data_IF_930103801498
#
_entry.id   IF_930103801498
#
_cell.length_a   1.000
_cell.length_b   1.000
_cell.length_c   1.000
_cell.angle_alpha   90.00
_cell.angle_beta   90.00
_cell.angle_gamma   90.00
#
_symmetry.space_group_name_H-M   'P 1'
#
loop_
_entity.id
_entity.type
_entity.pdbx_description
1 polymer ?
#
# COMPACT_ATOMS: atom_id res chain seq x y z
N UNK A 1 -15.08 -5.11 10.18
CA UNK A 1 -14.76 -6.93 10.24
C UNK A 1 -12.92 -6.52 10.09
N UNK A 2 -12.17 -7.24 11.16
CA UNK A 2 -11.23 -7.43 11.23
C UNK A 2 -10.06 -7.46 10.15
N UNK A 3 -9.30 -7.01 9.90
CA UNK A 3 -8.44 -7.30 8.55
C UNK A 3 -7.22 -6.70 8.90
N UNK A 4 -6.31 -7.32 8.17
CA UNK A 4 -4.34 -7.36 8.36
C UNK A 4 -3.87 -6.72 7.12
N UNK A 5 -3.72 -5.82 6.94
CA UNK A 5 -3.23 -5.56 5.71
C UNK A 5 -1.83 -5.69 5.11
N UNK A 6 -1.57 -6.77 3.86
CA UNK A 6 -0.42 -7.37 3.79
C UNK A 6 -0.03 -6.36 2.70
N UNK A 7 -0.53 -5.76 2.15
CA UNK A 7 0.68 -5.06 1.37
C UNK A 7 -0.45 -3.66 0.61
N UNK A 8 0.66 -2.95 -0.05
CA UNK A 8 -0.20 -2.06 -0.72
C UNK A 8 -0.13 -1.66 -2.24
N UNK A 9 -1.55 -1.54 -2.85
CA UNK A 9 -1.76 -1.46 -4.01
C UNK A 9 -1.22 -0.66 -5.08
N UNK A 10 -0.83 -0.52 -6.25
CA UNK A 10 -0.61 1.03 -7.12
C UNK A 10 -1.31 2.27 -6.77
N UNK A 11 -2.50 2.01 -6.66
CA UNK A 11 -3.06 3.74 -6.50
C UNK A 11 -2.85 3.29 -4.60
N UNK A 12 -4.17 4.24 -3.74
CA UNK A 12 -4.14 4.56 -2.00
C UNK A 12 -4.55 3.47 -1.17
N UNK A 13 -4.82 2.64 -1.75
CA UNK A 13 -5.75 1.33 -0.78
C UNK A 13 -4.61 0.23 -0.43
N UNK A 14 -4.85 -0.11 0.72
CA UNK A 14 -4.27 -1.25 1.04
C UNK A 14 -4.61 -2.37 0.87
N UNK A 15 -3.95 -3.68 0.66
CA UNK A 15 -4.86 -5.34 0.35
C UNK A 15 -4.64 -6.07 1.36
N UNK A 16 -6.02 -6.20 2.16
CA UNK A 16 -5.91 -7.62 2.47
C UNK A 16 -6.29 -8.69 1.82
N UNK A 17 -6.59 -10.25 3.08
CA UNK A 17 -7.59 -10.83 2.82
C UNK A 17 -8.27 -11.45 3.65
N UNK A 18 -9.53 -11.77 3.24
CA UNK A 18 -10.37 -12.70 3.92
C UNK A 18 -9.66 -13.87 4.62
N UNK A 19 -10.18 -14.63 5.77
CA UNK A 19 -10.13 -15.92 5.68
C UNK A 19 -10.32 -16.93 4.68
N UNK A 20 -11.34 -16.61 4.42
CA UNK A 20 -11.42 -16.87 2.64
C UNK A 20 -10.65 -16.86 1.40
N UNK A 21 -9.25 -16.06 1.87
CA UNK A 21 -8.76 -16.15 1.05
C UNK A 21 -9.15 -14.73 0.00
N UNK A 22 -10.11 -13.98 -0.12
CA UNK A 22 -10.92 -12.95 -0.89
C UNK A 22 -9.97 -11.86 -0.94
N UNK A 23 -10.10 -10.95 -1.48
CA UNK A 23 -8.80 -9.96 -1.61
C UNK A 23 -9.97 -8.65 -1.39
N UNK A 24 -9.75 -8.02 -0.14
CA UNK A 24 -10.24 -6.73 0.35
C UNK A 24 -9.02 -5.64 -0.12
N UNK A 25 -9.81 -4.61 -0.94
CA UNK A 25 -9.01 -3.05 -1.05
C UNK A 25 -10.00 -2.50 0.26
N UNK A 26 -8.77 -1.88 0.57
CA UNK A 26 -9.02 -0.98 1.96
C UNK A 26 -8.59 0.26 2.24
N UNK A 27 -9.37 0.95 1.88
CA UNK A 27 -9.00 3.00 2.12
C UNK A 27 -8.72 3.31 3.51
N UNK A 28 -7.61 3.98 3.23
CA UNK A 28 -6.76 4.30 4.50
C UNK A 28 -6.23 3.59 5.53
N UNK A 29 -5.84 1.98 4.95
CA UNK A 29 -4.67 0.92 5.70
C UNK A 29 -3.49 1.08 4.95
N UNK A 30 -2.67 1.08 5.87
CA UNK A 30 -1.23 0.72 5.32
C UNK A 30 -0.61 -0.71 5.30
N UNK A 31 0.26 -1.00 4.61
CA UNK A 31 0.81 -2.17 5.06
C UNK A 31 1.03 -2.35 6.52
N UNK A 32 1.12 -3.79 7.17
CA UNK A 32 1.14 -4.05 8.09
C UNK A 32 0.05 -3.14 9.75
N UNK A 33 -0.91 -2.93 8.88
CA UNK A 33 -1.68 -2.21 9.83
C UNK A 33 -2.60 -3.82 10.58
N UNK A 34 -2.96 -3.74 11.17
CA UNK A 34 -4.68 -4.45 12.16
C UNK A 34 -5.62 -3.37 12.04
N UNK A 35 -6.61 -3.90 11.17
CA UNK A 35 -7.66 -2.70 10.89
C UNK A 35 -8.73 -3.33 11.29
N UNK A 36 -9.91 -1.96 12.10
CA UNK A 36 -11.41 -2.60 11.90
C UNK A 36 -12.06 -1.79 10.48
N UNK A 37 -12.13 -2.53 9.69
CA UNK A 37 -12.90 -1.97 8.25
C UNK A 37 -14.25 -2.04 8.10
N UNK A 38 -15.10 -1.17 7.23
CA UNK A 38 -16.59 -1.17 6.59
C UNK A 38 -16.62 -1.50 5.27
N UNK A 39 -16.99 -2.61 5.10
CA UNK A 39 -16.85 -3.22 3.92
C UNK A 39 -18.03 -2.34 3.07
N UNK A 40 -17.60 -1.36 2.19
CA UNK A 40 -17.99 -0.62 1.25
C UNK A 40 -19.03 -0.85 -0.03
N UNK A 41 -18.37 -2.68 -0.63
CA UNK A 41 -18.79 -2.94 -2.20
C UNK A 41 -18.12 -4.25 -1.82
N UNK A 42 -19.44 -5.06 -1.84
CA UNK A 42 -19.10 -6.70 -2.17
C UNK A 42 -19.37 -7.44 -3.23
N UNK A 43 -17.84 -7.40 -4.07
CA UNK A 43 -18.31 -8.22 -5.19
C UNK A 43 -17.93 -9.69 -5.09
N UNK A 44 -17.96 -10.61 -6.25
CA UNK A 44 -18.00 -11.71 -6.26
C UNK A 44 -16.21 -12.31 -6.22
N UNK A 45 -15.52 -11.27 -6.93
CA UNK A 45 -14.00 -11.40 -6.81
C UNK A 45 -12.80 -11.03 -5.87
N UNK A 46 -13.67 -9.64 -5.61
CA UNK A 46 -13.10 -8.72 -4.68
C UNK A 46 -14.25 -7.76 -3.80
N UNK A 47 -13.78 -7.72 -2.53
CA UNK A 47 -14.57 -5.95 -1.68
C UNK A 47 -14.07 -5.12 -1.75
N UNK A 48 -14.68 -3.94 -1.73
CA UNK A 48 -13.79 -3.10 -0.85
C UNK A 48 -14.59 -2.59 0.49
N UNK A 49 -13.57 -2.09 1.24
CA UNK A 49 -13.71 -1.52 2.48
C UNK A 49 -13.08 -0.02 3.03
N UNK A 50 -13.56 0.40 3.33
CA UNK A 50 -13.10 1.42 4.72
C UNK A 50 -12.22 1.72 5.81
N UNK A 51 -11.28 1.84 6.58
CA UNK A 51 -10.88 1.95 7.50
C UNK A 51 -11.98 2.87 8.47
N UNK A 52 -12.21 2.13 9.76
CA UNK A 52 -12.85 2.97 10.68
C UNK A 52 -12.15 3.04 11.91
N UNK A 53 -11.52 2.22 11.97
CA UNK A 53 -10.50 1.96 13.13
C UNK A 53 -9.24 1.23 12.66
N UNK A 54 -7.45 2.22 13.67
CA UNK A 54 -6.85 1.01 12.74
C UNK A 54 -6.20 0.67 14.84
N UNK A 55 -6.63 -0.69 14.41
CA UNK A 55 -6.58 -1.24 15.97
C UNK A 55 -5.38 -1.92 16.20
N UNK A 56 -4.01 -1.89 15.57
CA UNK A 56 -2.68 -2.27 16.03
C UNK A 56 -2.29 -1.31 14.61
N UNK A 57 -1.23 -0.28 14.78
CA UNK A 57 -0.82 0.52 13.74
C UNK A 57 0.13 -0.58 13.19
N UNK A 58 1.02 -0.31 11.85
CA UNK A 58 1.83 -0.49 11.57
C UNK A 58 3.39 -0.34 12.04
N UNK A 59 3.99 -1.17 12.87
CA UNK A 59 5.77 0.01 12.94
C UNK A 59 6.15 0.54 11.63
N UNK A 60 6.05 0.74 10.59
CA UNK A 60 6.26 1.58 9.77
C UNK A 60 5.45 2.44 9.46
N UNK A 61 4.28 2.71 10.37
CA UNK A 61 3.66 4.18 10.53
C UNK A 61 3.92 5.26 11.05
N UNK A 62 4.06 6.51 10.40
CA UNK A 62 5.23 7.81 11.12
C UNK A 62 3.70 8.78 10.75
N UNK A 63 4.75 9.96 11.83
CA UNK A 63 3.72 11.33 11.38
C UNK A 63 4.18 12.16 10.13
N UNK A 64 3.08 11.94 9.40
CA UNK A 64 3.79 12.68 8.07
C UNK A 64 3.62 13.97 8.74
N UNK A 65 4.02 14.97 8.00
CA UNK A 65 4.77 16.51 7.87
C UNK A 65 3.37 16.87 7.61
N UNK A 66 2.80 16.46 6.84
CA UNK A 66 1.23 17.06 6.05
C UNK A 66 0.19 17.03 6.80
N UNK A 67 -0.45 17.93 7.27
CA UNK A 67 -1.99 18.02 8.29
C UNK A 67 -2.87 17.68 7.09
N UNK A 68 -2.70 17.31 6.08
CA UNK A 68 -4.37 17.41 5.05
C UNK A 68 -3.95 15.70 4.36
N UNK A 69 -2.99 15.08 4.92
CA UNK A 69 -2.95 13.51 4.86
C UNK A 69 -4.75 13.35 5.61
N UNK A 70 -5.01 12.45 4.32
CA UNK A 70 -6.35 11.65 4.60
C UNK A 70 -7.38 12.76 4.18
N UNK A 71 -7.40 13.69 3.85
CA UNK A 71 -8.19 14.81 3.35
C UNK A 71 -7.98 15.12 1.87
N UNK A 72 -6.35 15.53 1.51
CA UNK A 72 -5.98 16.21 0.15
C UNK A 72 -6.84 14.80 -1.02
N UNK A 73 -5.93 13.63 0.09
CA UNK A 73 -5.82 12.37 -1.13
C UNK A 73 -4.64 12.71 -2.06
N UNK A 74 -3.57 14.02 -1.88
CA UNK A 74 -2.37 13.60 -2.93
C UNK A 74 -1.35 12.91 -2.26
N UNK A 75 -1.26 12.69 -1.23
CA UNK A 75 -0.28 11.97 -0.62
C UNK A 75 -1.11 10.38 0.29
N UNK A 76 -1.25 9.64 -0.43
CA UNK A 76 -1.90 8.66 0.43
C UNK A 76 -1.30 7.48 0.92
N UNK A 77 0.06 7.28 0.96
CA UNK A 77 1.12 6.54 1.52
C UNK A 77 2.25 7.79 2.37
N UNK A 78 1.28 8.97 2.58
CA UNK A 78 2.15 9.85 3.53
C UNK A 78 2.37 9.51 5.46
N UNK A 79 1.31 8.97 5.82
CA UNK A 79 1.70 8.60 6.71
C UNK A 79 2.66 7.00 7.39
N UNK A 80 2.70 6.85 5.81
CA UNK A 80 4.30 5.01 5.94
C UNK A 80 5.49 5.80 5.96
N UNK A 81 6.56 4.97 6.48
CA UNK A 81 7.68 5.68 6.02
C UNK A 81 8.32 5.32 4.89
N UNK A 82 8.92 6.24 4.93
CA UNK A 82 10.04 6.54 3.48
C UNK A 82 10.55 5.33 2.88
N UNK A 83 11.27 4.84 3.83
CA UNK A 83 11.88 3.40 3.40
C UNK A 83 10.92 2.32 3.41
N UNK A 84 9.76 2.20 3.54
CA UNK A 84 8.69 1.39 3.64
C UNK A 84 7.72 1.67 2.35
N UNK A 85 8.00 3.13 1.74
CA UNK A 85 6.69 3.18 0.78
C UNK A 85 8.00 2.83 -0.24
N UNK A 86 9.65 2.75 -0.61
CA UNK A 86 10.37 2.37 -1.42
C UNK A 86 10.59 1.27 -1.52
N UNK A 87 10.17 0.48 -0.51
CA UNK A 87 10.37 -1.48 -0.65
C UNK A 87 8.75 -1.82 -1.14
N UNK A 88 7.96 -1.26 -0.98
CA UNK A 88 6.15 -1.39 -1.46
C UNK A 88 6.53 -0.92 -3.04
N UNK A 89 7.13 -0.06 -3.74
CA UNK A 89 7.15 0.24 -5.35
C UNK A 89 8.11 -1.15 -5.79
N UNK A 90 8.90 -1.17 -4.90
CA UNK A 90 9.49 -1.88 -5.81
C UNK A 90 9.22 -3.36 -5.70
N UNK A 91 8.34 -3.97 -5.05
CA UNK A 91 7.67 -5.10 -4.66
C UNK A 91 6.41 -5.07 -5.77
N UNK A 92 5.71 -3.49 -6.11
CA UNK A 92 4.99 -3.54 -7.01
C UNK A 92 5.03 -3.57 -7.97
N UNK A 93 6.72 -3.29 -8.38
CA UNK A 93 7.12 -3.67 -9.70
C UNK A 93 7.12 -4.81 -9.89
N UNK A 94 8.29 -5.84 -9.21
CA UNK A 94 8.20 -7.07 -9.41
C UNK A 94 7.11 -7.44 -9.12
N UNK A 95 5.96 -7.61 -8.33
CA UNK A 95 4.64 -7.93 -8.72
C UNK A 95 4.26 -8.42 -10.07
N UNK A 96 4.15 -6.81 -10.89
CA UNK A 96 3.75 -6.48 -12.28
C UNK A 96 4.40 -7.29 -13.18
N UNK A 97 5.90 -7.37 -13.40
CA UNK A 97 6.72 -8.08 -14.41
C UNK A 97 6.56 -9.56 -13.97
N UNK A 98 6.54 -10.28 -12.66
CA UNK A 98 6.05 -11.80 -12.88
C UNK A 98 4.65 -11.82 -13.26
N UNK A 99 3.55 -11.14 -12.76
CA UNK A 99 2.05 -11.48 -13.35
C UNK A 99 1.76 -11.18 -14.22
N UNK A 100 1.78 -9.98 -14.77
CA UNK A 100 1.28 -8.95 -15.78
C UNK A 100 2.38 -9.25 -17.25
N UNK A 101 3.44 -9.14 -17.12
CA UNK A 101 4.84 -9.00 -17.74
C UNK A 101 5.24 -11.07 -18.11
N UNK A 102 4.81 -11.26 -17.14
CA UNK A 102 5.10 -13.14 -17.66
C UNK A 102 6.59 -13.43 -17.60
N UNK A 103 7.47 -12.63 -16.84
CA UNK A 103 8.60 -12.91 -16.69
C UNK A 103 9.11 -13.90 -15.64
N UNK A 104 9.94 -14.67 -15.47
CA UNK A 104 10.52 -15.62 -14.82
C UNK A 104 10.96 -15.01 -13.25
N UNK A 105 10.86 -15.34 -11.83
CA UNK A 105 11.73 -14.74 -10.78
C UNK A 105 13.27 -14.62 -11.29
N UNK A 106 13.80 -15.64 -11.68
CA UNK A 106 15.30 -15.31 -12.26
C UNK A 106 15.65 -14.21 -13.25
N UNK A 107 14.24 -13.92 -14.07
CA UNK A 107 14.63 -12.64 -15.16
C UNK A 107 14.15 -11.81 -14.35
N UNK A 108 13.56 -11.33 -13.22
CA UNK A 108 12.84 -10.22 -13.03
C UNK A 108 13.74 -9.99 -11.95
N UNK A 109 15.22 -10.40 -11.38
CA UNK A 109 16.03 -10.28 -10.45
C UNK A 109 17.14 -9.56 -11.14
N UNK A 110 17.50 -10.35 -12.78
CA UNK A 110 18.43 -9.45 -13.56
C UNK A 110 18.28 -8.58 -14.08
N UNK A 111 17.13 -7.97 -14.16
CA UNK A 111 15.89 -7.14 -14.69
C UNK A 111 16.49 -5.45 -13.81
N UNK A 112 15.87 -5.82 -12.39
CA UNK A 112 15.22 -4.60 -11.21
C UNK A 112 16.88 -4.37 -10.94
N UNK A 113 17.11 -3.21 -10.58
CA UNK A 113 17.42 -2.45 -10.06
C UNK A 113 17.24 -2.23 -8.79
N UNK A 114 18.14 -1.79 -7.49
CA UNK A 114 17.40 -0.58 -6.55
C UNK A 114 16.94 1.04 -7.35
N UNK A 115 15.72 0.60 -6.42
CA UNK A 115 14.88 2.24 -6.67
C UNK A 115 15.97 3.19 -6.15
N UNK A 116 15.90 4.12 -7.65
CA UNK A 116 16.42 5.30 -6.84
C UNK A 116 14.87 6.46 -6.49
N UNK A 117 15.46 7.22 -5.55
CA UNK A 117 14.69 7.95 -5.12
C UNK A 117 15.53 9.80 -4.49
N UNK A 118 14.86 10.38 -4.25
CA UNK A 118 15.14 12.16 -3.71
C UNK A 118 15.71 11.98 -2.42
N UNK A 119 16.73 12.96 -2.36
CA UNK A 119 17.61 12.65 -0.50
C UNK A 119 16.21 13.09 0.24
N UNK A 120 15.05 14.04 0.10
CA UNK A 120 14.31 14.63 1.16
C UNK A 120 12.89 14.12 -0.01
N UNK A 121 12.06 13.28 0.85
CA UNK A 121 10.81 12.84 0.41
C UNK A 121 9.77 13.96 0.57
N UNK A 122 9.83 14.98 1.07
CA UNK A 122 8.54 15.95 0.79
C UNK A 122 9.40 17.28 0.23
N UNK A 123 8.64 17.90 -0.44
CA UNK A 123 8.63 19.34 -0.91
C UNK A 123 9.67 19.24 -2.29
N UNK A 124 9.57 18.22 -2.94
CA UNK A 124 10.57 17.33 -4.01
C UNK A 124 9.49 18.51 -5.52
N UNK A 125 8.54 18.21 -5.28
CA UNK A 125 7.69 19.13 -6.65
C UNK A 125 7.91 20.44 -6.57
N UNK A 126 7.91 20.93 -7.03
CA UNK A 126 8.43 23.07 -7.39
C UNK A 126 7.26 23.23 -8.70
N UNK A 127 5.96 22.36 -8.99
CA UNK A 127 5.02 22.65 -10.04
C UNK A 127 3.64 22.54 -8.93
#
# INVERSE_FOLDING_TARGET
MRLTIDTMTYGPDGLARTDEGKAVFVSGGLIGDTVEARITDDGPSFSRAVVEEVLEPSTDRVQAPCPFIGICGGCPWGSLSHESQLAVKEENLRSALTRIGKFSPEEVAELMRPIRHTKEPWGYRNK
#
